data_IF_379306715385
#
_entry.id   IF_379306715385
#
_cell.length_a   1.000
_cell.length_b   1.000
_cell.length_c   1.000
_cell.angle_alpha   90.00
_cell.angle_beta   90.00
_cell.angle_gamma   90.00
#
_symmetry.space_group_name_H-M   'P 1'
#
loop_
_entity.id
_entity.type
_entity.pdbx_description
1 polymer ?
#
# COMPACT_ATOMS: atom_id res chain seq x y z
N UNK A 1 -48.35 -0.15 -56.67
CA UNK A 1 -48.17 0.21 -55.61
C UNK A 1 -47.76 -0.25 -54.46
N UNK A 2 -46.75 0.18 -53.90
CA UNK A 2 -45.78 -1.26 -52.94
C UNK A 2 -45.25 -0.06 -51.95
N UNK A 3 -45.75 -0.08 -51.10
CA UNK A 3 -45.78 0.41 -49.62
C UNK A 3 -44.47 -0.21 -48.65
N UNK A 4 -42.97 0.19 -48.96
CA UNK A 4 -42.17 -0.15 -47.66
C UNK A 4 -41.93 0.34 -46.59
N UNK A 5 -41.84 -1.21 -45.85
CA UNK A 5 -42.01 -0.75 -44.44
C UNK A 5 -40.44 -0.58 -43.90
N UNK A 6 -40.25 0.55 -43.73
CA UNK A 6 -39.15 0.98 -42.93
C UNK A 6 -38.84 -0.06 -41.75
N UNK A 7 -38.55 -1.06 -41.12
CA UNK A 7 -38.26 -1.73 -40.14
C UNK A 7 -36.84 -0.73 -39.49
N UNK A 8 -37.33 0.08 -38.37
CA UNK A 8 -36.26 0.94 -37.55
C UNK A 8 -35.61 -0.31 -36.54
N UNK A 9 -34.74 -1.11 -36.92
CA UNK A 9 -34.15 -1.87 -36.01
C UNK A 9 -33.45 -0.67 -34.80
N UNK A 10 -34.23 -0.89 -33.92
CA UNK A 10 -33.50 -0.39 -32.83
C UNK A 10 -32.48 -1.45 -31.75
N UNK A 11 -31.27 -1.03 -31.87
CA UNK A 11 -29.63 -1.91 -31.22
C UNK A 11 -30.51 -1.87 -29.77
N UNK A 12 -30.98 -2.47 -29.45
CA UNK A 12 -30.86 -2.68 -28.01
C UNK A 12 -29.04 -2.35 -27.96
N UNK A 13 -28.41 -2.01 -27.34
CA UNK A 13 -26.84 -2.23 -26.78
C UNK A 13 -26.91 -3.03 -25.52
N UNK A 14 -27.00 -4.40 -25.79
CA UNK A 14 -27.33 -5.35 -24.46
C UNK A 14 -26.14 -5.78 -24.02
N UNK A 15 -25.82 -5.17 -23.02
CA UNK A 15 -24.46 -5.46 -22.05
C UNK A 15 -23.99 -6.57 -21.87
N UNK A 16 -22.93 -7.17 -22.46
CA UNK A 16 -22.55 -8.43 -22.28
C UNK A 16 -22.53 -8.92 -20.79
N UNK A 17 -23.17 -10.33 -20.70
CA UNK A 17 -23.41 -10.54 -18.99
C UNK A 17 -22.25 -10.76 -18.84
N UNK A 18 -20.86 -11.05 -19.04
CA UNK A 18 -19.80 -11.18 -18.30
C UNK A 18 -19.59 -10.01 -17.25
N UNK A 19 -19.92 -9.16 -18.58
CA UNK A 19 -19.32 -7.13 -17.99
C UNK A 19 -20.84 -6.99 -16.69
N UNK A 20 -21.73 -7.62 -16.73
CA UNK A 20 -22.73 -7.29 -15.77
C UNK A 20 -22.18 -8.12 -13.89
N UNK A 21 -21.74 -9.39 -14.69
CA UNK A 21 -21.22 -10.02 -13.35
C UNK A 21 -19.81 -9.45 -12.90
N UNK A 22 -18.97 -9.12 -13.80
CA UNK A 22 -17.73 -8.24 -13.29
C UNK A 22 -18.52 -6.99 -12.32
N UNK A 23 -19.63 -6.20 -13.02
CA UNK A 23 -19.66 -4.88 -12.26
C UNK A 23 -20.32 -5.53 -10.60
N UNK A 24 -21.59 -6.72 -10.85
CA UNK A 24 -21.99 -6.94 -9.42
C UNK A 24 -20.83 -7.49 -8.50
N UNK A 25 -19.97 -8.21 -9.03
CA UNK A 25 -18.53 -8.75 -8.52
C UNK A 25 -18.06 -7.57 -7.65
N UNK A 26 -17.56 -6.43 -8.08
CA UNK A 26 -16.69 -5.71 -7.82
C UNK A 26 -17.85 -4.91 -7.09
N UNK A 27 -18.92 -4.46 -7.19
CA UNK A 27 -20.04 -3.66 -6.00
C UNK A 27 -19.67 -4.37 -4.86
N UNK A 28 -19.65 -6.04 -4.23
CA UNK A 28 -19.90 -6.89 -3.53
C UNK A 28 -18.66 -6.63 -3.12
N UNK A 29 -17.47 -6.65 -3.78
CA UNK A 29 -16.25 -6.26 -2.94
C UNK A 29 -16.07 -4.97 -2.82
N UNK A 30 -16.08 -4.06 -3.24
CA UNK A 30 -16.63 -2.41 -2.72
C UNK A 30 -17.37 -2.32 -0.94
N UNK A 31 -18.69 -3.09 -0.92
CA UNK A 31 -19.27 -3.61 0.17
C UNK A 31 -18.29 -3.94 0.97
N UNK A 32 -17.88 -4.79 0.88
CA UNK A 32 -16.85 -5.49 1.85
C UNK A 32 -15.90 -4.64 2.34
N UNK A 33 -15.28 -3.95 1.35
CA UNK A 33 -14.03 -2.98 1.69
C UNK A 33 -14.79 -2.25 2.82
N UNK A 34 -15.79 -1.21 2.59
CA UNK A 34 -16.43 -0.38 3.11
C UNK A 34 -16.82 -0.82 4.86
N UNK A 35 -17.45 -1.81 4.79
CA UNK A 35 -17.69 -2.49 6.16
C UNK A 35 -16.10 -2.58 7.04
N UNK A 36 -15.26 -3.47 6.32
CA UNK A 36 -14.46 -3.75 6.71
C UNK A 36 -13.49 -2.43 7.36
N UNK A 37 -13.77 -1.33 6.68
CA UNK A 37 -12.42 -0.36 6.49
C UNK A 37 -13.95 0.64 7.71
N UNK A 38 -14.55 1.18 8.01
CA UNK A 38 -15.76 1.33 9.07
C UNK A 38 -15.51 0.77 10.84
N UNK A 39 -15.20 -0.60 10.51
CA UNK A 39 -14.44 -1.58 11.56
C UNK A 39 -12.93 -1.18 11.94
N UNK A 40 -12.16 -1.20 11.49
CA UNK A 40 -11.07 -1.10 11.34
C UNK A 40 -10.82 0.82 11.44
N UNK A 41 -11.68 1.63 10.56
CA UNK A 41 -11.60 2.84 11.30
C UNK A 41 -12.25 3.24 12.85
N UNK A 42 -13.19 2.11 13.74
CA UNK A 42 -13.49 2.21 14.64
C UNK A 42 -12.80 1.94 15.93
N UNK A 43 -11.25 0.93 15.56
CA UNK A 43 -10.29 0.62 16.31
C UNK A 43 -9.74 1.91 16.63
N UNK A 44 -9.25 2.80 15.30
CA UNK A 44 -7.64 3.60 14.68
C UNK A 44 -8.39 5.12 15.41
N UNK A 45 -8.71 5.19 16.38
CA UNK A 45 -9.05 6.55 17.52
C UNK A 45 -6.99 7.33 17.70
N UNK A 46 -7.38 8.23 17.77
CA UNK A 46 -6.40 9.30 18.08
C UNK A 46 -5.42 8.64 19.34
N UNK A 47 -6.24 8.14 20.29
CA UNK A 47 -5.24 7.18 21.34
C UNK A 47 -4.46 5.99 21.25
N UNK A 48 -5.24 5.11 20.18
CA UNK A 48 -4.58 4.05 20.32
C UNK A 48 -4.14 4.11 19.38
N UNK A 49 -3.85 5.01 18.29
CA UNK A 49 -2.75 5.10 17.30
C UNK A 49 -1.23 5.96 18.04
N UNK A 50 -1.72 6.66 19.28
CA UNK A 50 -0.63 7.07 19.66
C UNK A 50 0.21 5.98 20.42
N UNK A 51 -0.41 4.85 21.04
CA UNK A 51 0.41 3.57 21.76
C UNK A 51 0.62 2.83 21.01
N UNK A 52 0.31 3.01 19.55
CA UNK A 52 0.71 2.12 18.65
C UNK A 52 2.56 2.61 18.72
N UNK A 53 3.72 1.02 18.37
CA UNK A 53 4.92 1.54 18.17
C UNK A 53 5.22 2.32 16.92
N UNK A 54 6.19 2.82 16.63
CA UNK A 54 6.29 3.85 15.39
C UNK A 54 6.34 3.03 13.98
N UNK A 55 6.79 1.80 14.07
CA UNK A 55 6.56 0.84 12.47
C UNK A 55 5.60 0.76 12.65
N UNK A 56 4.42 0.27 13.61
CA UNK A 56 3.22 -0.44 13.82
C UNK A 56 2.13 1.05 13.19
N UNK A 57 2.52 2.03 13.85
CA UNK A 57 1.78 3.23 13.49
C UNK A 57 1.91 3.44 11.82
N UNK A 58 3.17 3.60 11.60
CA UNK A 58 3.80 4.07 9.71
C UNK A 58 2.85 3.12 9.41
N UNK A 59 2.62 1.63 9.67
CA UNK A 59 1.94 0.52 8.75
C UNK A 59 0.64 0.61 8.13
N UNK A 60 -0.61 1.57 10.07
CA UNK A 60 -1.18 1.54 9.79
C UNK A 60 -1.75 2.55 9.04
N UNK A 61 -0.86 3.68 9.01
CA UNK A 61 -1.33 5.20 8.12
C UNK A 61 -0.78 4.30 6.57
N UNK A 62 0.13 3.64 6.47
CA UNK A 62 0.41 3.28 4.84
C UNK A 62 -1.03 2.34 4.37
N UNK A 63 -1.32 1.86 5.33
CA UNK A 63 -3.14 0.63 4.70
C UNK A 63 -4.01 1.39 4.23
N UNK A 64 -4.14 2.62 5.45
CA UNK A 64 -5.06 3.78 5.12
C UNK A 64 -4.92 4.21 3.85
N UNK A 65 -3.63 5.17 3.25
CA UNK A 65 -3.58 5.76 2.24
C UNK A 65 -3.50 4.83 1.17
N UNK A 66 -2.68 3.95 1.30
CA UNK A 66 -3.25 2.48 0.15
C UNK A 66 -4.47 2.45 -0.35
N UNK A 67 -5.36 2.22 0.72
CA UNK A 67 -7.17 1.65 0.64
C UNK A 67 -7.69 2.68 0.08
N UNK A 68 -7.10 4.00 0.32
CA UNK A 68 -8.06 5.53 -0.54
C UNK A 68 -7.75 5.48 -1.73
N UNK A 69 -6.42 5.70 -1.81
CA UNK A 69 -5.64 5.37 -3.20
C UNK A 69 -6.23 4.45 -4.01
N UNK A 70 -6.87 3.31 -3.56
CA UNK A 70 -7.26 2.06 -4.48
C UNK A 70 -8.62 2.68 -4.64
N UNK A 71 -9.52 3.20 -3.67
CA UNK A 71 -10.77 3.40 -3.93
C UNK A 71 -10.79 4.69 -4.95
N UNK A 72 -10.01 5.54 -4.80
CA UNK A 72 -10.07 6.73 -5.85
C UNK A 72 -10.02 6.04 -7.14
N UNK A 73 -8.79 5.30 -7.66
CA UNK A 73 -8.44 5.33 -8.40
C UNK A 73 -9.54 4.28 -9.69
N UNK A 74 -10.18 3.39 -8.67
CA UNK A 74 -11.69 2.64 -8.89
C UNK A 74 -12.79 3.42 -9.06
N UNK A 75 -12.54 4.63 -8.55
CA UNK A 75 -13.65 5.89 -9.09
C UNK A 75 -14.10 6.70 -10.27
N UNK A 76 -12.11 6.74 -10.49
CA UNK A 76 -11.80 7.25 -11.48
C UNK A 76 -12.15 6.42 -12.90
N UNK A 77 -12.27 4.86 -12.58
CA UNK A 77 -12.35 3.95 -13.53
C UNK A 77 -14.18 4.56 -14.00
N UNK A 78 -14.65 4.11 -13.20
CA UNK A 78 -16.04 4.26 -12.80
C UNK A 78 -16.46 5.18 -13.99
N UNK A 79 -15.35 6.48 -14.00
CA UNK A 79 -16.08 7.68 -14.35
C UNK A 79 -15.40 7.64 -16.16
N UNK A 80 -14.74 6.62 -16.39
CA UNK A 80 -14.53 6.31 -17.58
C UNK A 80 -12.78 7.20 -17.71
N UNK A 81 -12.49 7.37 -16.97
CA UNK A 81 -10.85 8.18 -16.73
C UNK A 81 -10.04 6.73 -16.19
N UNK A 82 -8.45 6.72 -16.79
CA UNK A 82 -7.54 6.20 -16.90
C UNK A 82 -6.93 7.02 -15.92
N UNK A 83 -6.50 5.65 -14.54
CA UNK A 83 -6.19 6.34 -13.55
C UNK A 83 -4.58 6.59 -13.80
N UNK A 84 -3.77 5.59 -15.04
CA UNK A 84 -2.43 5.78 -15.24
C UNK A 84 -1.77 6.93 -16.15
N UNK A 85 -3.31 7.79 -16.68
CA UNK A 85 -3.10 9.20 -17.44
C UNK A 85 -3.28 10.27 -16.11
N UNK A 86 -3.72 10.16 -15.23
CA UNK A 86 -4.26 10.57 -13.94
C UNK A 86 -3.10 11.11 -12.97
N UNK A 87 -2.79 12.54 -12.47
CA UNK A 87 -1.79 12.68 -11.53
C UNK A 87 -1.72 11.39 -10.03
N UNK A 88 -2.67 10.65 -10.08
CA UNK A 88 -2.81 9.78 -9.07
C UNK A 88 -1.90 8.42 -9.23
N UNK A 89 -1.55 8.49 -10.35
CA UNK A 89 -0.22 7.60 -10.32
C UNK A 89 0.98 7.70 -9.90
N UNK A 90 1.11 8.78 -9.45
CA UNK A 90 2.39 9.39 -8.74
C UNK A 90 2.32 9.18 -6.91
N UNK A 91 0.78 9.10 -6.96
CA UNK A 91 0.40 8.88 -5.60
C UNK A 91 0.61 6.55 -5.45
N UNK A 92 0.00 6.19 -6.38
CA UNK A 92 0.63 4.85 -6.35
C UNK A 92 2.16 4.46 -5.86
N UNK A 93 3.32 5.41 -7.12
CA UNK A 93 4.46 5.49 -7.10
C UNK A 93 5.07 5.46 -5.46
N UNK A 94 4.42 6.68 -5.35
CA UNK A 94 4.90 7.22 -3.95
C UNK A 94 4.31 6.57 -2.65
N UNK A 95 3.44 5.75 -2.44
CA UNK A 95 3.03 4.28 -1.66
C UNK A 95 3.85 3.68 -1.80
N UNK A 96 4.56 3.02 -3.01
CA UNK A 96 5.07 2.12 -3.28
C UNK A 96 6.61 2.01 -2.65
N UNK A 97 7.42 3.32 -2.79
CA UNK A 97 9.13 3.86 -1.95
C UNK A 97 8.34 3.52 -0.44
N UNK A 98 7.06 4.08 -0.09
CA UNK A 98 7.18 4.07 1.43
C UNK A 98 7.06 2.48 2.10
N UNK A 99 5.79 1.72 1.36
CA UNK A 99 6.25 0.23 1.41
C UNK A 99 7.20 -0.18 1.70
N UNK A 100 8.44 -0.04 0.80
CA UNK A 100 10.14 -0.68 0.37
C UNK A 100 10.63 -0.15 1.60
N UNK A 101 9.86 1.27 1.58
CA UNK A 101 10.95 1.99 2.84
C UNK A 101 10.84 1.21 4.86
N UNK A 102 9.35 1.08 4.86
CA UNK A 102 8.73 0.46 5.64
C UNK A 102 9.17 -0.85 6.35
N UNK A 103 9.23 -1.82 4.81
CA UNK A 103 9.47 -3.28 4.83
C UNK A 103 11.28 -3.66 5.16
N UNK A 104 12.33 -2.32 4.93
CA UNK A 104 12.97 -2.36 5.06
C UNK A 104 13.57 -2.04 6.89
N UNK A 105 12.95 -0.96 7.26
CA UNK A 105 13.17 -0.64 8.86
C UNK A 105 12.44 -1.59 9.17
N UNK A 106 11.37 -2.23 9.27
CA UNK A 106 11.10 -3.20 9.88
C UNK A 106 11.91 -4.56 10.02
N UNK A 107 12.79 -4.81 8.79
CA UNK A 107 14.04 -6.24 8.70
C UNK A 107 14.88 -6.02 9.74
N UNK A 108 15.19 -4.17 9.55
CA UNK A 108 16.31 -3.64 10.42
C UNK A 108 15.87 -3.97 12.16
N UNK A 109 14.61 -4.08 12.36
CA UNK A 109 14.30 -3.35 13.81
C UNK A 109 14.08 -4.86 14.15
N UNK A 110 14.03 -6.04 12.97
CA UNK A 110 13.79 -7.85 13.59
C UNK A 110 15.13 -8.63 13.64
N UNK A 111 16.30 -7.54 12.99
CA UNK A 111 17.95 -8.22 12.55
C UNK A 111 18.06 -8.04 13.94
N UNK A 112 18.88 -9.14 14.61
CA UNK A 112 19.50 -9.15 16.11
C UNK A 112 20.73 -7.94 15.85
N UNK A 113 20.74 -6.97 17.43
CA UNK A 113 22.03 -6.38 17.23
C UNK A 113 23.06 -6.63 17.48
N UNK A 114 23.50 -7.28 16.76
CA UNK A 114 24.88 -7.96 16.33
C UNK A 114 25.60 -7.12 15.57
N UNK A 115 27.11 -6.53 16.38
CA UNK A 115 28.03 -5.60 15.79
C UNK A 115 28.84 -6.60 14.52
N UNK A 116 28.51 -6.56 13.60
CA UNK A 116 28.42 -6.70 12.13
C UNK A 116 30.23 -6.89 12.01
N UNK A 117 31.40 -6.18 12.64
CA UNK A 117 32.61 -6.64 13.40
C UNK A 117 33.17 -6.95 14.62
N UNK A 118 33.15 -8.13 14.81
CA UNK A 118 34.19 -8.64 16.05
C UNK A 118 35.40 -8.13 16.42
N UNK A 119 35.84 -7.11 17.33
CA UNK A 119 37.14 -7.06 17.41
C UNK A 119 37.77 -7.98 17.78
N UNK A 120 39.24 -8.45 17.02
CA UNK A 120 40.12 -9.64 17.48
C UNK A 120 40.54 -8.72 18.78
N UNK A 121 40.46 -9.78 19.73
CA UNK A 121 41.18 -9.22 21.19
C UNK A 121 42.51 -9.14 20.93
N UNK A 122 43.37 -9.77 19.81
CA UNK A 122 44.66 -9.76 19.85
C UNK A 122 45.63 -8.49 19.66
N UNK A 123 44.71 -8.16 17.96
CA UNK A 123 44.67 -6.96 17.61
C UNK A 123 44.76 -5.87 18.26
N UNK A 124 43.67 -5.62 19.37
CA UNK A 124 43.57 -4.47 20.13
C UNK A 124 44.44 -4.49 21.36
N UNK A 125 44.81 -5.63 21.94
CA UNK A 125 45.69 -6.06 22.75
C UNK A 125 47.01 -5.26 22.33
N UNK A 126 47.53 -5.59 20.80
CA UNK A 126 48.65 -4.69 20.49
C UNK A 126 48.67 -3.27 20.16
N UNK A 127 47.23 -3.11 19.67
CA UNK A 127 47.44 -1.76 19.74
C UNK A 127 47.44 -0.51 21.12
N UNK A 128 46.98 -1.34 22.08
CA UNK A 128 46.73 -0.81 23.47
C UNK A 128 48.63 -0.93 23.90
N UNK A 129 48.84 -2.20 23.69
CA UNK A 129 50.58 -2.17 24.03
C UNK A 129 51.28 -0.99 23.44
N UNK A 130 50.85 -0.37 22.71
CA UNK A 130 51.58 0.23 21.29
C UNK A 130 51.59 1.35 21.54
N UNK A 131 50.18 2.10 22.25
CA UNK A 131 49.91 3.21 22.54
C UNK A 131 50.46 3.80 23.97
N UNK A 132 50.97 2.97 24.42
CA UNK A 132 50.51 3.22 26.15
C UNK A 132 51.83 2.25 27.00
N UNK A 133 53.06 2.61 26.21
CA UNK A 133 54.50 2.09 26.49
C UNK A 133 54.88 2.31 28.14
N UNK A 134 54.39 3.20 28.65
CA UNK A 134 54.43 3.55 29.91
C UNK A 134 54.23 3.56 31.03
N UNK A 135 53.00 2.90 31.59
CA UNK A 135 52.21 2.75 32.66
C UNK A 135 52.74 1.34 33.19
N UNK A 136 54.07 1.27 33.30
CA UNK A 136 54.55 0.61 34.59
C UNK A 136 54.99 0.92 35.76
#
# INVERSE_FOLDING_TARGET
MDSGGSSSGGSHNVIPESVMEAVRRTSRNVEDVEANLEEFLSYCDTETLYHLEHLERANVLLMIAKANTTLFALRLRCKGVDPDDHSIKREFERLSLYEEKLKQCMDLNKAPLRPSTTINPQAAARFIDHSLPDLS
#
